data_IF_337299225349
#
_entry.id   IF_337299225349
#
_cell.length_a   1.000
_cell.length_b   1.000
_cell.length_c   1.000
_cell.angle_alpha   90.00
_cell.angle_beta   90.00
_cell.angle_gamma   90.00
#
_symmetry.space_group_name_H-M   'P 1'
#
loop_
_entity.id
_entity.type
_entity.pdbx_description
1 polymer ?
#
# COMPACT_ATOMS: atom_id res chain seq x y z
N UNK A 1 -6.11 18.77 -10.58
CA UNK A 1 -5.31 20.42 -10.54
C UNK A 1 -5.27 20.72 -9.43
N UNK A 2 -3.92 20.32 -8.93
CA UNK A 2 -3.11 20.78 -7.55
C UNK A 2 -3.65 22.33 -7.57
N UNK A 3 -4.56 22.50 -6.24
CA UNK A 3 -4.00 23.84 -5.62
C UNK A 3 -3.52 23.99 -4.15
N UNK A 4 -2.02 23.69 -4.49
CA UNK A 4 -1.52 24.01 -3.40
C UNK A 4 -2.21 25.67 -2.57
N UNK A 5 -2.55 25.29 -1.24
CA UNK A 5 -3.26 26.15 -0.93
C UNK A 5 -2.42 27.11 0.47
N UNK A 6 -1.31 27.74 -0.51
CA UNK A 6 -0.67 28.14 1.04
C UNK A 6 -1.06 29.42 1.13
N UNK A 7 -2.06 30.37 0.77
CA UNK A 7 -2.88 31.24 1.10
C UNK A 7 -3.94 30.57 1.10
N UNK A 8 -4.66 29.67 1.97
CA UNK A 8 -6.37 29.29 2.12
C UNK A 8 -5.83 30.38 3.38
N UNK A 9 -7.88 29.94 4.14
CA UNK A 9 -8.13 29.87 5.73
C UNK A 9 -7.18 29.43 6.39
N UNK A 10 -7.12 30.39 7.35
CA UNK A 10 -6.20 30.15 8.43
C UNK A 10 -7.17 29.33 9.68
N UNK A 11 -8.56 29.17 9.22
CA UNK A 11 -9.51 29.04 10.39
C UNK A 11 -9.31 27.30 10.00
N UNK A 12 -9.24 26.78 11.68
CA UNK A 12 -8.99 24.94 11.33
C UNK A 12 -10.49 24.85 11.60
N UNK A 13 -11.24 25.39 11.78
CA UNK A 13 -12.46 24.44 11.94
C UNK A 13 -13.30 24.49 10.34
N UNK A 14 -12.74 25.13 9.35
CA UNK A 14 -13.57 25.67 8.08
C UNK A 14 -12.34 24.18 7.41
N UNK A 15 -10.85 23.11 7.81
CA UNK A 15 -10.37 22.32 7.43
C UNK A 15 -11.31 21.17 6.81
N UNK A 16 -11.06 20.99 5.62
CA UNK A 16 -11.74 19.43 5.04
C UNK A 16 -10.67 18.89 4.85
N UNK A 17 -11.28 17.22 4.86
CA UNK A 17 -10.27 16.48 4.25
C UNK A 17 -10.16 16.16 2.38
N UNK A 18 -10.97 16.57 1.70
CA UNK A 18 -11.58 16.86 0.16
C UNK A 18 -12.26 18.29 0.21
N UNK A 19 -11.52 19.02 -1.18
CA UNK A 19 -12.23 20.35 -1.21
C UNK A 19 -12.47 21.33 -0.84
N UNK A 20 -11.50 21.22 0.43
CA UNK A 20 -11.09 22.24 1.45
C UNK A 20 -10.04 23.35 0.95
N UNK A 21 -10.16 24.90 1.71
CA UNK A 21 -9.71 25.83 1.40
C UNK A 21 -8.83 26.46 2.43
N UNK A 22 -7.95 25.44 2.95
CA UNK A 22 -7.30 26.30 4.20
C UNK A 22 -5.63 25.86 3.68
N UNK A 23 -4.76 26.43 4.44
CA UNK A 23 -3.54 26.50 4.73
C UNK A 23 -2.88 25.07 4.63
N UNK A 24 -1.88 24.61 3.89
CA UNK A 24 -1.09 23.17 4.37
C UNK A 24 -0.48 22.87 5.39
N UNK A 25 -0.51 24.28 6.08
CA UNK A 25 0.42 23.97 7.22
C UNK A 25 0.24 23.11 8.00
N UNK A 26 1.32 22.26 8.86
CA UNK A 26 1.07 20.92 9.71
C UNK A 26 1.11 21.62 11.01
N UNK A 27 0.37 21.70 11.30
CA UNK A 27 0.31 22.17 13.08
C UNK A 27 0.07 21.03 13.78
N UNK A 28 0.26 20.20 14.60
CA UNK A 28 0.36 19.21 15.08
C UNK A 28 -0.59 19.29 17.06
N UNK A 29 -0.45 20.81 16.99
CA UNK A 29 -0.68 21.22 18.46
C UNK A 29 -2.33 22.00 18.47
N UNK A 30 -2.94 21.94 16.65
CA UNK A 30 -3.88 22.63 16.06
C UNK A 30 -4.59 21.46 15.44
N UNK A 31 -4.81 20.51 15.48
CA UNK A 31 -5.53 19.88 14.21
C UNK A 31 -6.96 19.63 14.42
N UNK A 32 -7.89 19.83 13.19
CA UNK A 32 -9.41 19.30 13.23
C UNK A 32 -9.33 18.22 13.38
N UNK A 33 -9.30 17.30 12.59
CA UNK A 33 -8.52 15.88 12.39
C UNK A 33 -7.52 15.48 13.46
N UNK A 34 -7.80 14.95 14.93
CA UNK A 34 -7.18 14.77 16.27
C UNK A 34 -6.73 13.43 16.10
N UNK A 35 -7.71 12.20 15.62
CA UNK A 35 -7.50 10.70 15.33
C UNK A 35 -5.75 10.72 14.18
N UNK A 36 -5.40 11.53 13.66
CA UNK A 36 -4.08 11.52 12.86
C UNK A 36 -3.50 11.26 13.46
N UNK A 37 -3.36 12.23 14.68
CA UNK A 37 -1.97 11.86 15.79
C UNK A 37 -1.83 10.86 15.99
N UNK A 38 -2.20 9.98 16.14
CA UNK A 38 -2.59 8.52 16.87
C UNK A 38 -1.85 7.64 15.93
N UNK A 39 -2.77 7.98 15.11
CA UNK A 39 -2.73 6.66 13.64
C UNK A 39 -1.36 6.95 13.02
N UNK A 40 -1.20 8.21 12.76
CA UNK A 40 -0.10 8.65 12.46
C UNK A 40 1.37 8.32 13.77
N UNK A 41 1.64 8.23 14.53
CA UNK A 41 2.29 7.98 15.40
C UNK A 41 2.67 6.14 15.48
N UNK A 42 1.55 5.36 15.71
CA UNK A 42 1.39 4.43 15.19
C UNK A 42 2.46 3.46 13.68
N UNK A 43 1.71 4.33 12.65
CA UNK A 43 2.81 3.93 11.62
C UNK A 43 4.12 3.92 11.84
N UNK A 44 4.55 5.16 12.55
CA UNK A 44 5.90 5.64 13.23
C UNK A 44 6.69 4.17 14.07
N UNK A 45 5.92 3.79 15.24
CA UNK A 45 6.54 2.37 16.07
C UNK A 45 6.13 1.47 15.11
N UNK A 46 5.79 0.96 14.14
CA UNK A 46 5.68 0.28 13.26
C UNK A 46 7.00 0.09 12.58
N UNK A 47 7.63 0.80 12.87
CA UNK A 47 9.13 0.86 11.64
C UNK A 47 9.68 -0.42 11.76
N UNK A 48 10.18 -0.80 10.75
CA UNK A 48 11.11 -2.23 10.75
C UNK A 48 12.09 -2.30 9.30
N UNK A 49 13.03 -3.25 9.67
CA UNK A 49 13.54 -3.37 8.29
C UNK A 49 13.82 -4.59 7.80
N UNK A 50 13.98 -5.15 6.15
CA UNK A 50 13.80 -6.45 6.23
C UNK A 50 14.88 -7.47 6.76
N UNK A 51 16.18 -6.42 6.86
CA UNK A 51 17.15 -7.24 7.43
C UNK A 51 17.27 -7.61 8.90
N UNK A 52 16.16 -6.94 9.46
CA UNK A 52 16.05 -7.56 11.22
C UNK A 52 15.73 -8.95 10.86
N UNK A 53 14.82 -9.91 10.04
CA UNK A 53 14.30 -11.03 10.11
C UNK A 53 15.41 -11.91 9.01
N UNK A 54 15.87 -12.38 10.00
CA UNK A 54 16.42 -13.90 9.20
C UNK A 54 15.58 -14.96 8.77
N UNK A 55 16.08 -14.66 7.80
CA UNK A 55 15.68 -16.04 6.51
C UNK A 55 16.63 -17.18 6.44
N UNK A 56 17.49 -17.54 7.30
CA UNK A 56 18.16 -18.81 6.85
C UNK A 56 17.79 -19.96 6.73
N UNK A 57 16.78 -20.03 7.79
CA UNK A 57 15.94 -21.40 8.12
C UNK A 57 14.70 -21.57 6.76
N UNK A 58 14.14 -20.07 6.38
CA UNK A 58 12.94 -20.26 5.35
C UNK A 58 13.86 -20.67 3.84
N UNK A 59 15.18 -20.49 3.70
CA UNK A 59 15.32 -21.35 2.39
C UNK A 59 15.63 -23.36 2.65
N UNK A 60 15.68 -23.32 3.61
CA UNK A 60 15.61 -25.17 4.04
C UNK A 60 13.93 -25.47 3.99
N UNK A 61 13.42 -24.34 4.67
CA UNK A 61 12.00 -24.95 4.62
C UNK A 61 11.29 -25.17 2.94
N UNK A 62 11.40 -24.00 2.36
CA UNK A 62 11.45 -23.21 1.30
C UNK A 62 11.50 -25.19 0.34
N UNK A 63 12.90 -25.26 0.47
CA UNK A 63 12.99 -26.66 -0.21
C UNK A 63 12.58 -28.14 -0.08
N UNK A 64 11.75 -27.92 1.37
CA UNK A 64 11.20 -29.36 1.66
C UNK A 64 9.74 -28.89 1.24
N UNK A 65 8.85 -27.89 0.94
CA UNK A 65 7.82 -27.85 0.42
C UNK A 65 7.20 -29.04 -0.69
N UNK A 66 6.15 -29.28 -0.70
CA UNK A 66 5.70 -30.24 -1.85
C UNK A 66 5.38 -28.94 -3.21
N UNK A 67 5.11 -29.19 -4.03
CA UNK A 67 4.83 -29.00 -5.62
C UNK A 67 3.85 -28.16 -5.22
N UNK A 68 2.35 -28.50 -4.65
CA UNK A 68 1.46 -27.90 -4.46
C UNK A 68 1.68 -26.88 -3.53
N UNK A 69 2.17 -26.87 -2.13
CA UNK A 69 2.59 -25.84 -1.24
C UNK A 69 3.32 -24.54 -1.62
N UNK A 70 4.44 -25.19 -2.75
CA UNK A 70 5.36 -24.05 -3.56
C UNK A 70 4.64 -23.22 -4.49
N UNK A 71 3.81 -23.76 -5.08
CA UNK A 71 3.25 -23.08 -6.39
C UNK A 71 1.86 -22.52 -5.62
N UNK A 72 1.21 -22.85 -4.30
CA UNK A 72 0.46 -22.06 -3.21
C UNK A 72 1.29 -20.96 -2.73
N UNK A 73 2.30 -20.96 -2.75
CA UNK A 73 3.83 -20.10 -1.72
C UNK A 73 3.60 -18.86 -3.17
N UNK A 74 4.60 -19.48 -3.96
CA UNK A 74 4.89 -18.72 -4.96
C UNK A 74 3.78 -17.86 -5.48
N UNK A 75 2.55 -17.96 -5.82
CA UNK A 75 1.34 -17.21 -6.48
C UNK A 75 0.55 -16.24 -5.68
N UNK A 76 1.03 -16.82 -4.26
CA UNK A 76 0.34 -15.35 -3.15
C UNK A 76 1.36 -14.54 -3.28
N UNK A 77 2.91 -15.02 -3.07
CA UNK A 77 4.24 -14.00 -3.01
C UNK A 77 3.83 -13.04 -3.90
N UNK A 78 3.54 -13.30 -5.55
CA UNK A 78 3.18 -13.20 -6.58
C UNK A 78 2.49 -11.66 -6.55
N UNK A 79 1.27 -12.32 -6.04
CA UNK A 79 0.24 -11.60 -6.15
C UNK A 79 0.28 -9.98 -5.29
N UNK A 80 0.53 -10.41 -3.66
CA UNK A 80 0.96 -9.72 -2.80
C UNK A 80 2.24 -8.44 -3.62
N UNK A 81 3.13 -8.72 -3.73
CA UNK A 81 4.47 -8.15 -4.33
C UNK A 81 3.59 -7.16 -5.62
N UNK A 82 2.98 -7.48 -6.29
CA UNK A 82 1.93 -6.67 -7.58
C UNK A 82 1.34 -5.30 -6.58
N UNK A 83 0.59 -6.11 -5.81
CA UNK A 83 -0.58 -5.54 -4.78
C UNK A 83 -0.04 -3.91 -4.26
N UNK A 84 1.75 -4.86 -3.38
CA UNK A 84 2.04 -3.46 -2.69
C UNK A 84 2.62 -2.30 -3.47
N UNK A 85 2.95 -3.10 -4.73
CA UNK A 85 3.72 -2.24 -5.97
C UNK A 85 2.72 -0.89 -6.00
N UNK A 86 1.61 -1.39 -6.22
CA UNK A 86 0.54 -0.44 -7.42
C UNK A 86 -0.30 0.18 -6.39
N UNK A 87 0.21 0.26 -4.84
CA UNK A 87 -0.74 0.86 -4.06
C UNK A 87 0.45 1.82 -4.01
N UNK A 88 1.55 1.46 -3.33
CA UNK A 88 2.86 2.45 -2.64
C UNK A 88 2.67 3.88 -4.53
N UNK A 89 2.14 3.29 -5.51
CA UNK A 89 1.77 4.33 -6.54
C UNK A 89 0.52 5.45 -6.18
N UNK A 90 -0.42 4.92 -6.05
CA UNK A 90 -1.71 5.21 -5.96
C UNK A 90 -2.20 6.04 -4.77
N UNK A 91 -1.22 5.79 -3.52
CA UNK A 91 -1.18 6.53 -2.33
C UNK A 91 -0.59 7.90 -2.27
N UNK A 92 0.22 8.23 -3.31
CA UNK A 92 0.32 9.24 -3.88
C UNK A 92 -0.69 10.03 -4.54
N UNK A 93 -0.68 9.24 -5.14
CA UNK A 93 -2.23 10.04 -6.51
C UNK A 93 -3.69 10.44 -5.42
N UNK A 94 -3.89 9.49 -4.49
CA UNK A 94 -5.09 9.93 -3.30
C UNK A 94 -4.10 11.14 -2.43
N UNK A 95 -3.17 11.17 -2.02
CA UNK A 95 -2.85 12.29 -1.40
C UNK A 95 -3.02 13.55 -2.13
N UNK A 96 -2.88 13.73 -3.27
CA UNK A 96 -2.90 14.54 -4.02
C UNK A 96 -4.41 15.51 -4.12
N UNK A 97 -5.03 14.44 -3.48
CA UNK A 97 -6.48 15.07 -3.59
C UNK A 97 -7.28 15.77 -2.46
N UNK A 98 -6.54 15.10 -1.00
CA UNK A 98 -6.60 15.42 -0.06
C UNK A 98 -6.18 17.40 0.22
N UNK A 99 -7.13 17.53 1.13
CA UNK A 99 -6.49 18.79 1.18
C UNK A 99 -6.57 19.34 2.73
N UNK A 100 -6.88 18.13 3.71
CA UNK A 100 -6.21 18.28 5.19
C UNK A 100 -4.69 18.14 5.25
N UNK A 101 -4.09 18.79 5.61
CA UNK A 101 -2.62 18.51 5.99
C UNK A 101 -2.09 17.61 6.65
N UNK A 102 -2.98 17.42 7.57
CA UNK A 102 -2.66 15.96 8.80
C UNK A 102 -2.98 14.81 8.32
N UNK A 103 -4.02 14.70 7.48
CA UNK A 103 -4.37 13.89 6.55
C UNK A 103 -3.13 12.91 5.98
N UNK A 104 -2.51 14.35 5.17
CA UNK A 104 -1.88 14.02 4.27
C UNK A 104 -0.64 12.68 4.85
N UNK A 105 -0.27 13.34 6.15
CA UNK A 105 0.65 12.56 6.54
C UNK A 105 0.61 11.06 6.97
N UNK A 106 -0.81 10.47 7.20
CA UNK A 106 -1.10 9.61 6.90
C UNK A 106 -0.94 8.45 5.99
N UNK A 107 -1.81 9.39 4.70
CA UNK A 107 -1.26 9.15 3.69
C UNK A 107 0.39 8.24 3.54
N UNK A 108 1.47 9.74 3.33
CA UNK A 108 2.99 9.49 3.58
C UNK A 108 3.61 8.47 4.38
N UNK A 109 2.60 8.21 5.46
CA UNK A 109 3.31 6.80 6.49
C UNK A 109 3.05 5.82 6.13
N UNK A 110 2.01 5.71 5.24
CA UNK A 110 1.22 4.15 4.74
C UNK A 110 2.35 4.45 3.39
N UNK A 111 2.24 5.22 2.07
CA UNK A 111 3.39 5.03 1.23
C UNK A 111 4.73 4.59 1.72
N UNK A 112 5.47 5.09 2.73
CA UNK A 112 6.70 4.62 3.34
C UNK A 112 6.46 3.05 3.33
N UNK A 113 5.46 2.90 4.23
CA UNK A 113 5.28 0.98 5.07
C UNK A 113 5.31 0.38 3.86
N UNK A 114 4.63 0.58 2.37
CA UNK A 114 4.31 -0.37 1.11
C UNK A 114 5.63 -0.21 0.56
N UNK A 115 6.61 0.69 0.56
CA UNK A 115 8.13 0.50 0.32
C UNK A 115 8.77 -0.28 0.96
N UNK A 116 8.69 -0.59 2.37
CA UNK A 116 9.14 -0.96 3.24
C UNK A 116 8.54 -2.56 2.51
N UNK A 117 7.20 -2.83 2.59
CA UNK A 117 7.31 -4.05 2.23
C UNK A 117 7.84 -4.71 0.45
N UNK A 118 7.48 -3.75 -0.21
CA UNK A 118 8.15 -4.02 -1.66
C UNK A 118 9.46 -4.53 -1.11
N UNK A 119 10.52 -3.77 -0.43
CA UNK A 119 11.78 -4.33 -0.04
C UNK A 119 11.95 -5.71 0.50
N UNK A 120 10.91 -5.91 1.21
CA UNK A 120 10.83 -7.08 2.09
C UNK A 120 10.40 -8.48 1.18
N UNK A 121 9.86 -7.80 0.25
CA UNK A 121 9.32 -9.24 -0.76
C UNK A 121 10.88 -9.44 -1.79
N UNK A 122 11.56 -8.25 -1.88
CA UNK A 122 12.33 -8.41 -2.94
C UNK A 122 13.93 -9.23 -1.70
N UNK A 123 14.34 -8.65 -0.34
CA UNK A 123 14.77 -9.05 0.45
C UNK A 123 14.74 -10.94 0.78
N UNK A 124 13.17 -11.46 0.56
CA UNK A 124 12.75 -12.59 1.14
C UNK A 124 13.18 -13.28 -0.33
N UNK A 125 12.86 -12.91 -1.90
CA UNK A 125 13.01 -13.37 -2.84
C UNK A 125 14.56 -14.00 -3.09
N UNK A 126 15.08 -13.33 -3.31
CA UNK A 126 16.79 -13.04 -3.10
C UNK A 126 17.43 -14.39 -2.19
N UNK A 127 17.05 -14.65 -0.84
CA UNK A 127 17.18 -15.19 0.17
C UNK A 127 16.96 -16.56 0.13
N UNK A 128 15.37 -17.42 -0.92
CA UNK A 128 14.68 -18.36 -0.55
C UNK A 128 15.19 -19.28 -2.35
N UNK A 129 15.34 -18.38 -3.24
CA UNK A 129 15.03 -18.34 -4.69
C UNK A 129 16.22 -18.64 -5.27
N UNK A 130 16.64 -19.13 -6.66
CA UNK A 130 17.76 -18.68 -7.26
C UNK A 130 17.36 -17.24 -8.56
N UNK A 131 17.95 -16.48 -8.81
CA UNK A 131 17.28 -15.43 -9.78
C UNK A 131 16.35 -15.50 -10.78
N UNK A 132 16.51 -16.89 -11.32
CA UNK A 132 15.76 -17.42 -12.44
C UNK A 132 14.18 -17.50 -11.88
N UNK A 133 14.37 -18.08 -10.29
CA UNK A 133 12.96 -18.97 -10.16
C UNK A 133 12.47 -17.35 -9.29
N UNK A 134 12.91 -16.39 -9.04
CA UNK A 134 12.57 -14.75 -8.78
C UNK A 134 11.96 -13.81 -9.41
N UNK A 135 12.63 -14.42 -10.73
CA UNK A 135 11.65 -13.78 -12.39
C UNK A 135 10.48 -14.21 -12.49
N UNK A 136 10.45 -15.62 -12.38
CA UNK A 136 9.11 -16.16 -12.67
C UNK A 136 7.94 -15.92 -11.65
N UNK A 137 8.61 -15.75 -10.26
CA UNK A 137 7.89 -15.60 -9.56
C UNK A 137 6.77 -13.96 -9.66
N UNK A 138 7.72 -13.17 -9.97
CA UNK A 138 7.47 -12.02 -10.52
C UNK A 138 6.40 -11.33 -11.04
N UNK A 139 6.21 -12.16 -12.24
CA UNK A 139 5.60 -11.89 -12.88
C UNK A 139 4.39 -13.05 -12.95
N UNK A 140 4.30 -14.46 -11.98
CA UNK A 140 3.66 -15.48 -12.30
C UNK A 140 2.00 -15.00 -12.09
N UNK A 141 1.58 -13.80 -10.98
CA UNK A 141 0.17 -13.41 -11.42
C UNK A 141 -0.22 -13.00 -12.78
N UNK A 142 0.66 -12.92 -14.14
CA UNK A 142 0.02 -12.51 -15.13
C UNK A 142 -0.60 -13.88 -15.85
N UNK A 143 -0.01 -15.12 -15.35
CA UNK A 143 -0.26 -16.42 -16.31
C UNK A 143 -1.30 -16.86 -15.19
N UNK A 144 -1.59 -16.52 -14.30
CA UNK A 144 -2.72 -17.12 -13.49
C UNK A 144 -4.68 -15.93 -13.50
N UNK A 145 -5.42 -16.87 -14.04
CA UNK A 145 -6.54 -15.76 -14.69
C UNK A 145 -7.11 -15.29 -13.64
N UNK A 146 -7.28 -15.96 -12.34
CA UNK A 146 -7.70 -15.44 -11.31
C UNK A 146 -6.70 -14.16 -10.65
N UNK A 147 -6.12 -14.68 -10.34
CA UNK A 147 -5.15 -13.14 -9.88
C UNK A 147 -4.98 -12.06 -10.81
N UNK A 148 -4.96 -12.59 -12.06
CA UNK A 148 -4.77 -11.56 -12.95
C UNK A 148 -6.03 -10.51 -12.85
N UNK A 149 -7.16 -11.14 -12.96
CA UNK A 149 -8.57 -10.19 -12.99
C UNK A 149 -8.79 -9.64 -11.57
N UNK A 150 -8.13 -10.29 -10.53
CA UNK A 150 -8.12 -9.33 -8.99
C UNK A 150 -7.18 -8.17 -9.35
N UNK A 151 -6.27 -8.46 -9.44
CA UNK A 151 -5.29 -7.12 -10.17
C UNK A 151 -5.93 -6.16 -11.12
N UNK A 152 -6.60 -6.37 -12.29
CA UNK A 152 -6.73 -5.57 -13.06
C UNK A 152 -8.13 -4.88 -12.54
N UNK A 153 -8.74 -5.16 -11.26
CA UNK A 153 -10.15 -5.00 -10.59
C UNK A 153 -9.69 -3.69 -9.66
N UNK A 154 -8.74 -4.17 -9.31
CA UNK A 154 -8.27 -2.63 -8.68
C UNK A 154 -7.31 -1.92 -9.49
N UNK A 155 -6.41 -2.21 -10.27
CA UNK A 155 -5.88 -1.41 -10.97
C UNK A 155 -6.69 -0.35 -12.16
N UNK A 156 -8.00 -0.94 -12.33
CA UNK A 156 -8.81 -0.38 -13.24
C UNK A 156 -9.57 0.98 -12.20
N UNK A 157 -10.15 0.73 -11.05
CA UNK A 157 -10.50 1.09 -10.13
C UNK A 157 -9.10 2.52 -9.81
N UNK A 158 -8.21 2.54 -9.92
CA UNK A 158 -7.13 3.59 -9.56
C UNK A 158 -7.02 4.58 -11.18
N UNK A 159 -6.92 3.45 -12.24
CA UNK A 159 -7.05 4.01 -13.47
C UNK A 159 -8.31 4.71 -13.60
N UNK A 160 -9.37 4.89 -13.27
CA UNK A 160 -10.37 5.56 -13.44
C UNK A 160 -9.75 6.85 -12.37
N UNK A 161 -10.02 6.70 -11.05
CA UNK A 161 -9.58 7.59 -10.46
C UNK A 161 -8.35 8.83 -10.87
N UNK A 162 -7.01 8.10 -11.54
CA UNK A 162 -6.36 8.82 -11.89
C UNK A 162 -6.80 9.78 -13.45
N UNK A 163 -7.31 8.92 -14.13
CA UNK A 163 -7.70 9.61 -15.46
C UNK A 163 -9.22 10.60 -15.16
N UNK A 164 -9.96 10.35 -14.39
CA UNK A 164 -11.14 11.57 -14.02
C UNK A 164 -11.05 11.69 -12.44
N UNK A 165 -10.09 12.34 -11.70
CA UNK A 165 -10.14 12.84 -10.31
C UNK A 165 -11.54 13.36 -10.14
N UNK A 166 -12.62 12.60 -9.64
CA UNK A 166 -14.06 13.14 -9.05
C UNK A 166 -13.92 12.35 -7.86
N UNK A 167 -15.02 13.01 -6.98
CA UNK A 167 -14.99 12.29 -5.41
C UNK A 167 -15.74 11.17 -5.45
N UNK A 168 -16.34 10.53 -6.60
CA UNK A 168 -17.17 9.32 -6.61
C UNK A 168 -15.93 8.34 -7.35
N UNK A 169 -14.91 9.15 -7.75
CA UNK A 169 -13.74 7.87 -8.08
C UNK A 169 -12.58 8.08 -7.32
N UNK A 170 -12.58 9.01 -6.41
CA UNK A 170 -11.76 9.18 -5.31
C UNK A 170 -12.09 7.75 -4.22
N UNK A 171 -13.76 8.17 -4.09
CA UNK A 171 -14.53 7.16 -3.07
C UNK A 171 -14.56 5.07 -3.80
N UNK A 172 -14.45 5.18 -5.31
CA UNK A 172 -13.67 3.71 -5.86
C UNK A 172 -12.76 3.39 -5.28
N UNK A 173 -11.58 4.43 -5.40
CA UNK A 173 -10.44 4.15 -5.47
C UNK A 173 -10.44 3.94 -4.23
N UNK A 174 -10.82 4.43 -2.88
CA UNK A 174 -10.58 4.37 -1.60
C UNK A 174 -11.14 2.79 -0.92
N UNK A 175 -11.99 2.37 -2.03
CA UNK A 175 -12.65 1.20 -1.40
C UNK A 175 -11.77 0.04 -1.91
N UNK A 176 -11.28 0.28 -3.58
CA UNK A 176 -10.17 -0.14 -4.14
C UNK A 176 -8.98 -0.73 -2.55
N UNK A 177 -9.05 0.17 -2.29
CA UNK A 177 -7.57 0.11 -1.60
C UNK A 177 -8.06 -0.57 -0.20
N UNK A 178 -9.05 -0.13 0.43
CA UNK A 178 -9.85 -0.93 1.76
C UNK A 178 -9.98 -2.70 1.61
N UNK A 179 -10.34 -2.91 -0.23
CA UNK A 179 -10.23 -4.48 -0.61
C UNK A 179 -9.25 -4.99 -0.48
N UNK A 180 -8.31 -4.29 -1.03
CA UNK A 180 -6.98 -4.49 -1.36
C UNK A 180 -6.43 -5.10 0.19
N UNK A 181 -6.24 -3.85 1.15
CA UNK A 181 -5.77 -4.46 2.38
C UNK A 181 -6.52 -5.14 3.29
N UNK A 182 -8.12 -5.15 3.58
CA UNK A 182 -8.32 -5.87 3.94
C UNK A 182 -9.00 -7.36 3.78
N UNK A 183 -8.97 -7.15 2.21
CA UNK A 183 -9.81 -8.78 2.14
C UNK A 183 -8.57 -9.52 1.22
N UNK A 184 -7.88 -8.55 0.69
CA UNK A 184 -6.70 -9.47 -0.86
C UNK A 184 -5.48 -9.31 0.17
N UNK A 185 -4.71 -9.02 0.76
CA UNK A 185 -3.82 -8.71 1.98
C UNK A 185 -4.27 -9.53 2.92
N UNK A 186 -5.11 -9.98 3.62
CA UNK A 186 -5.10 -11.02 4.77
C UNK A 186 -4.66 -12.54 4.38
N UNK A 187 -5.22 -12.33 3.29
CA UNK A 187 -4.79 -14.17 2.59
C UNK A 187 -3.25 -14.33 2.91
N UNK A 188 -2.28 -13.91 3.13
CA UNK A 188 -1.36 -13.74 3.66
C UNK A 188 -1.55 -14.16 5.28
N UNK A 189 -2.35 -13.96 6.03
CA UNK A 189 -2.42 -14.13 7.51
C UNK A 189 -2.27 -15.94 8.32
N UNK A 190 -3.23 -16.38 7.01
CA UNK A 190 -3.57 -17.68 7.00
C UNK A 190 -2.42 -18.82 7.11
N UNK A 191 -1.12 -18.02 5.98
CA UNK A 191 -0.17 -18.89 5.09
C UNK A 191 1.46 -18.78 6.30
N UNK A 192 0.84 -17.86 7.56
CA UNK A 192 2.09 -17.72 8.97
C UNK A 192 1.96 -19.32 9.66
N UNK A 193 2.36 -20.29 9.21
CA UNK A 193 2.97 -21.89 10.20
C UNK A 193 3.59 -21.77 11.05
#
# INVERSE_FOLDING_TARGET
VYKRQEFGDREISKKRIINGNTTNLNDFNNMKYTWVSDWYRQGMNNFWIPEEVNLSQDLKDYKKLSEEERTAYDKILSFLIFLDSIQTANLGNINNYITASEVNLCLTIQSFQEAVHSQSYSYMLDSICSPEKRNEILYQWKDDEILLNRNKFIGDLYNQFIDNPTETNLLKALMANYILEGIYSVSYTHLTL
#
